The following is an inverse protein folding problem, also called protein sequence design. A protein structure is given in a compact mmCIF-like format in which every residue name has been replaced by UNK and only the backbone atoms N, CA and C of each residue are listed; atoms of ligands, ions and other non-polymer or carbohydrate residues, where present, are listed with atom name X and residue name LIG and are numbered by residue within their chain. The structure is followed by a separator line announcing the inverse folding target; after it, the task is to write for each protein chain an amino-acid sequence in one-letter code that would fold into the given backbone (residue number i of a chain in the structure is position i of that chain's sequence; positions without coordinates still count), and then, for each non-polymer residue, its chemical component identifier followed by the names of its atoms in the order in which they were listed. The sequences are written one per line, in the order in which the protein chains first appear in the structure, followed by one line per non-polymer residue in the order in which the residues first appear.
data_IF_090045423140
#
_entry.id   IF_090045423140
#
_cell.length_a   1.000
_cell.length_b   1.000
_cell.length_c   1.000
_cell.angle_alpha   90.00
_cell.angle_beta   90.00
_cell.angle_gamma   90.00
#
_symmetry.space_group_name_H-M   'P 1'
#
loop_
_entity.id
_entity.type
_entity.pdbx_description
1 polymer ?
#
# COMPACT_ATOMS: atom_id res chain seq x y z
N UNK A 1 -12.84 -4.88 7.77
CA UNK A 1 -11.60 -4.07 7.08
C UNK A 1 -11.71 -2.53 7.60
N UNK A 2 -11.12 -2.54 8.78
CA UNK A 2 -11.25 -0.65 9.39
C UNK A 2 -10.38 0.57 8.04
N UNK A 3 -11.02 1.38 8.36
CA UNK A 3 -10.04 3.03 7.51
C UNK A 3 -8.56 2.68 7.66
N UNK A 4 -8.73 2.72 8.70
CA UNK A 4 -6.50 2.39 9.15
C UNK A 4 -6.25 1.56 7.85
N UNK A 5 -6.82 0.40 7.93
CA UNK A 5 -6.39 -1.06 6.41
C UNK A 5 -6.76 -0.43 5.28
N UNK A 6 -7.56 -0.01 5.50
CA UNK A 6 -8.12 0.42 3.86
C UNK A 6 -7.38 1.77 3.57
N UNK A 7 -6.83 2.48 4.31
CA UNK A 7 -5.92 3.73 3.75
C UNK A 7 -4.86 3.05 3.00
N UNK A 8 -4.18 2.54 4.17
CA UNK A 8 -2.95 1.51 3.93
C UNK A 8 -2.57 0.77 2.97
N UNK A 9 -3.77 0.27 2.52
CA UNK A 9 -4.47 -0.80 1.45
C UNK A 9 -3.95 0.15 0.02
N UNK A 10 -4.83 1.32 -0.02
CA UNK A 10 -5.28 1.92 -1.03
C UNK A 10 -3.91 2.67 -1.23
N UNK A 11 -3.35 2.98 -0.55
CA UNK A 11 -1.81 3.69 -0.69
C UNK A 11 -0.86 2.71 -1.26
N UNK A 12 -0.82 1.53 -1.19
CA UNK A 12 -0.47 0.64 -1.41
C UNK A 12 -0.18 0.07 -2.39
N UNK A 13 -1.86 0.15 -2.99
CA UNK A 13 -2.05 -0.15 -4.66
C UNK A 13 -1.65 0.76 -5.55
N UNK A 14 -1.34 2.14 -5.45
CA UNK A 14 -0.95 3.18 -6.31
C UNK A 14 0.78 2.85 -6.63
N UNK A 15 1.61 2.28 -5.18
CA UNK A 15 3.02 2.14 -5.48
C UNK A 15 3.04 0.43 -6.96
N UNK A 16 2.04 -0.75 -6.26
CA UNK A 16 2.37 -1.29 -7.39
C UNK A 16 2.07 -2.67 -6.93
N UNK A 17 2.48 -3.82 -7.32
CA UNK A 17 1.65 -5.34 -7.04
C UNK A 17 2.89 -5.64 -5.86
N UNK A 18 4.21 -5.63 -6.36
CA UNK A 18 4.84 -5.65 -4.81
C UNK A 18 5.11 -4.37 -4.30
N UNK A 19 4.90 -4.33 -2.86
CA UNK A 19 4.76 -3.04 -1.80
C UNK A 19 5.72 -2.52 -1.26
N UNK A 20 6.53 -1.55 -1.45
CA UNK A 20 7.63 -1.48 -0.68
C UNK A 20 7.58 -0.74 0.88
N UNK A 21 8.06 -1.26 1.71
CA UNK A 21 7.41 -1.14 2.96
C UNK A 21 8.12 0.68 3.14
N UNK A 22 9.49 0.61 2.78
CA UNK A 22 9.78 2.37 2.79
C UNK A 22 8.96 3.30 2.44
N UNK A 23 8.92 2.55 0.74
CA UNK A 23 7.77 3.68 0.04
C UNK A 23 6.27 3.93 0.63
N UNK A 24 5.97 2.98 1.31
CA UNK A 24 4.69 2.96 2.04
C UNK A 24 4.50 3.89 3.55
N UNK A 25 5.89 3.65 4.28
CA UNK A 25 6.08 4.26 5.54
C UNK A 25 6.19 5.88 4.86
N UNK A 26 7.08 6.38 3.96
CA UNK A 26 6.86 7.68 3.43
C UNK A 26 5.85 8.31 2.89
N UNK A 27 4.90 7.40 2.53
CA UNK A 27 3.79 7.96 1.20
C UNK A 27 2.64 8.36 2.97
N UNK A 28 2.71 7.71 4.05
CA UNK A 28 1.91 7.57 5.06
C UNK A 28 2.14 8.51 6.33
N UNK A 29 3.69 8.69 6.38
CA UNK A 29 3.78 9.52 7.26
C UNK A 29 4.10 8.32 8.94
N UNK A 30 3.92 7.10 8.32
CA UNK A 30 3.48 6.15 8.91
C UNK A 30 4.71 5.46 8.97
N UNK A 31 5.78 4.78 10.98
CA UNK A 31 6.58 3.61 10.92
C UNK A 31 6.46 2.74 10.25
N UNK A 32 7.37 2.41 9.90
CA UNK A 32 7.52 1.16 8.96
C UNK A 32 6.89 -0.33 10.13
N UNK A 33 7.20 -0.23 11.39
CA UNK A 33 6.60 -1.43 12.18
C UNK A 33 5.02 -0.80 12.41
N UNK A 34 4.86 0.08 12.08
CA UNK A 34 3.29 0.05 12.28
C UNK A 34 2.27 -0.69 11.24
N UNK A 35 2.91 -0.94 9.74
CA UNK A 35 2.60 -0.91 8.58
C UNK A 35 2.68 -2.59 8.72
N UNK A 36 3.66 -3.10 8.59
CA UNK A 36 4.22 -3.91 8.74
C UNK A 36 2.87 -4.97 10.00
N UNK A 37 2.77 -4.69 11.01
CA UNK A 37 1.90 -4.99 12.04
C UNK A 37 0.62 -5.15 10.99
N UNK A 38 0.35 -3.87 10.32
CA UNK A 38 -1.15 -3.85 9.86
C UNK A 38 -1.46 -4.81 9.26
N UNK A 39 -0.16 -4.74 8.09
CA UNK A 39 -0.28 -5.75 6.71
C UNK A 39 -0.34 -7.07 7.54
N UNK A 40 0.16 -7.64 8.44
CA UNK A 40 0.09 -9.16 8.81
C UNK A 40 -1.50 -9.12 9.08
N UNK A 41 -2.19 -8.35 9.97
CA UNK A 41 -3.25 -8.59 10.55
C UNK A 41 -4.56 -8.79 8.91
N UNK A 42 -4.50 -8.08 7.73
CA UNK A 42 -4.92 -8.02 6.66
C UNK A 42 -4.38 -9.29 5.84
N UNK A 43 -3.27 -9.77 6.15
CA UNK A 43 -2.94 -11.12 5.87
C UNK A 43 -3.70 -12.23 6.51
N UNK A 44 -3.74 -12.81 7.22
CA UNK A 44 -4.56 -13.45 8.28
C UNK A 44 -6.04 -13.25 8.40
N UNK A 45 -6.46 -12.14 8.19
CA UNK A 45 -8.22 -12.07 8.10
C UNK A 45 -8.96 -11.81 7.19
N UNK A 46 -8.16 -11.03 6.19
CA UNK A 46 -8.60 -10.66 4.84
C UNK A 46 -8.41 -11.37 3.49
N UNK A 47 -7.17 -11.77 3.62
CA UNK A 47 -6.05 -12.68 2.61
C UNK A 47 -6.24 -11.53 1.15
N UNK A 48 -5.88 -10.27 1.35
CA UNK A 48 -5.45 -9.55 0.21
C UNK A 48 -4.29 -9.62 -0.15
N UNK A 49 -3.39 -9.34 0.38
CA UNK A 49 -1.75 -9.56 0.14
C UNK A 49 -1.45 -10.37 1.18
N UNK A 50 -0.17 -10.98 0.82
CA UNK A 50 0.32 -11.96 1.50
C UNK A 50 2.12 -11.36 1.87
N UNK A 51 2.73 -12.14 2.70
CA UNK A 51 4.18 -11.59 3.20
C UNK A 51 5.02 -12.23 1.85
N UNK A 52 5.77 -11.96 1.53
CA UNK A 52 7.11 -12.52 0.88
C UNK A 52 8.44 -12.24 1.87
N UNK A 53 9.56 -12.54 1.39
CA UNK A 53 10.56 -12.44 1.46
C UNK A 53 11.34 -11.02 1.81
N UNK A 54 10.67 -9.99 0.55
CA UNK A 54 11.34 -8.99 0.58
C UNK A 54 10.54 -7.82 1.15
N UNK A 55 9.21 -8.66 1.42
CA UNK A 55 8.23 -7.16 1.47
C UNK A 55 6.80 -7.97 1.42
N UNK A 56 5.33 -7.20 1.31
CA UNK A 56 4.27 -7.38 1.15
C UNK A 56 3.72 -7.42 -1.18
N UNK A 57 3.24 -7.96 -1.26
CA UNK A 57 2.45 -8.44 -2.91
C UNK A 57 0.98 -8.53 -2.71
N UNK A 58 0.02 -7.58 -2.66
CA UNK A 58 -1.22 -8.39 -4.13
C UNK A 58 -1.48 -9.52 -4.35
N UNK A 59 -2.26 -10.45 -3.69
CA UNK A 59 -2.84 -11.99 -3.45
C UNK A 59 -3.48 -12.01 -5.09
N UNK A 60 -3.94 -10.76 -5.46
CA UNK A 60 -4.32 -10.79 -6.96
C UNK A 60 -4.69 -9.42 -7.66
N UNK A 61 -4.25 -9.39 -8.73
CA UNK A 61 -4.28 -8.11 -9.21
C UNK A 61 -5.72 -7.42 -9.48
N UNK A 62 -6.76 -7.85 -9.58
CA UNK A 62 -7.76 -7.57 -9.73
C UNK A 62 -8.20 -6.28 -8.06
N UNK A 63 -7.59 -7.41 -6.96
CA UNK A 63 -7.86 -6.47 -5.63
C UNK A 63 -7.30 -5.08 -5.36
N UNK A 64 -6.07 -5.08 -6.08
CA UNK A 64 -5.15 -4.40 -6.27
C UNK A 64 -5.85 -3.06 -7.03
N UNK A 65 -6.21 -3.00 -8.36
CA UNK A 65 -6.91 -2.11 -8.64
C UNK A 65 -8.04 -1.84 -8.82
N UNK A 66 -9.40 -2.40 -7.53
CA UNK A 66 -10.14 -2.04 -6.72
C UNK A 66 -9.87 -1.03 -5.99
N UNK A 67 -9.11 -1.44 -5.06
CA UNK A 67 -8.18 -0.32 -4.06
C UNK A 67 -7.73 0.88 -4.63
N UNK A 68 -7.31 1.05 -5.71
CA UNK A 68 -6.62 1.84 -6.47
C UNK A 68 -7.59 2.75 -7.07
N UNK A 69 -8.79 2.03 -7.76
CA UNK A 69 -9.92 2.93 -8.31
C UNK A 69 -10.75 4.19 -7.10
N UNK A 70 -10.91 3.27 -5.53
CA UNK A 70 -11.36 4.20 -4.35
C UNK A 70 -10.50 5.47 -4.53
N UNK A 71 -9.49 5.13 -4.72
CA UNK A 71 -8.86 6.74 -4.44
C UNK A 71 -9.29 7.67 -5.31
N UNK A 72 -9.50 9.07 -4.96
CA UNK A 72 -10.03 10.33 -5.45
C UNK A 72 -8.51 10.56 -6.86
N UNK A 73 -8.86 10.73 -7.50
CA UNK A 73 -8.06 11.02 -8.87
C UNK A 73 -7.21 11.75 -8.44
N UNK A 74 -7.22 13.33 -7.80
CA UNK A 74 -6.36 14.23 -7.33
C UNK A 74 -5.35 13.50 -6.07
N UNK A 75 -5.79 13.03 -5.44
CA UNK A 75 -4.85 12.36 -4.37
C UNK A 75 -4.06 11.11 -4.86
N UNK A 76 -4.53 10.49 -6.28
CA UNK A 76 -3.52 9.35 -6.89
C UNK A 76 -2.47 10.31 -7.06
N UNK A 77 -2.73 11.63 -7.86
CA UNK A 77 -1.62 12.00 -7.99
C UNK A 77 -0.99 12.55 -7.73
N UNK A 78 -1.55 13.30 -6.72
CA UNK A 78 -0.24 13.21 -5.49
C UNK A 78 0.80 12.18 -5.01
N UNK A 79 0.18 11.32 -4.99
CA UNK A 79 1.12 9.94 -4.55
C UNK A 79 1.66 9.57 -5.59
N UNK A 80 1.91 9.60 -6.91
CA UNK A 80 2.33 9.75 -8.16
C UNK A 80 3.42 10.31 -8.15
N UNK A 81 3.02 11.37 -7.82
CA UNK A 81 4.36 13.03 -7.74
C UNK A 81 5.18 12.35 -6.63
N UNK A 82 4.95 12.07 -4.90
CA UNK A 82 5.86 11.75 -4.32
C UNK A 82 6.46 10.68 -4.73
N UNK A 83 6.29 9.82 -5.53
CA UNK A 83 6.69 8.35 -5.74
C UNK A 83 8.01 8.68 -6.45
N UNK A 84 7.46 9.47 -7.60
CA UNK A 84 8.23 9.91 -8.58
C UNK A 84 9.15 10.63 -8.09
N UNK A 85 9.30 11.80 -7.12
CA UNK A 85 10.21 12.05 -6.64
C UNK A 85 11.13 11.80 -5.49
N UNK A 86 10.93 10.66 -4.85
CA UNK A 86 11.73 9.93 -3.91
C UNK A 86 12.35 8.88 -4.85
N UNK A 87 12.02 8.14 -5.85
CA UNK A 87 12.94 7.29 -7.19
C UNK A 87 13.94 8.21 -7.88
N UNK A 88 13.71 9.72 -7.78
CA UNK A 88 14.13 10.30 -8.33
C UNK A 88 15.84 10.82 -7.88
N UNK A 89 15.98 10.95 -6.45
CA UNK A 89 16.75 10.98 -5.60
C UNK A 89 18.40 9.63 -5.92
#
# INVERSE_FOLDING_TARGET
MNDEEREILQVASVIGHKVDISLLSMLLEVSKIKILKTLQRVEQDLQIIYSTEKGYQFEHPMLREMLYREIPTILRQEYHLMIAEELAK
#
